data_IF_898487513649
#
_entry.id   IF_898487513649
#
_cell.length_a   1.000
_cell.length_b   1.000
_cell.length_c   1.000
_cell.angle_alpha   90.00
_cell.angle_beta   90.00
_cell.angle_gamma   90.00
#
_symmetry.space_group_name_H-M   'P 1'
#
loop_
_entity.id
_entity.type
_entity.pdbx_description
1 polymer ?
#
# COMPACT_ATOMS: atom_id res chain seq x y z
N UNK A 1 2.58 24.49 -1.26
CA UNK A 1 1.48 23.17 -1.55
C UNK A 1 2.40 22.15 -1.64
N UNK A 2 1.64 20.95 -0.61
CA UNK A 2 2.37 19.66 -0.87
C UNK A 2 1.81 18.55 -1.88
N UNK A 3 3.05 18.70 -2.81
CA UNK A 3 3.16 17.83 -4.19
C UNK A 3 3.20 16.20 -3.71
N UNK A 4 2.98 15.17 -2.47
CA UNK A 4 4.03 14.00 -2.31
C UNK A 4 2.55 13.29 -2.74
N UNK A 5 3.08 12.14 -3.12
CA UNK A 5 2.65 11.27 -4.22
C UNK A 5 1.84 9.78 -3.67
N UNK A 6 1.37 10.40 -2.35
CA UNK A 6 -0.23 9.62 -2.24
C UNK A 6 -2.05 10.59 -2.52
N UNK A 7 -1.25 12.01 -2.88
CA UNK A 7 -2.34 13.05 -2.87
C UNK A 7 -3.68 12.85 -3.91
N UNK A 8 -3.58 11.06 -4.52
CA UNK A 8 -4.41 10.33 -5.24
C UNK A 8 -5.40 10.04 -4.57
N UNK A 9 -4.99 9.93 -3.70
CA UNK A 9 -5.99 8.36 -2.60
C UNK A 9 -6.96 9.68 -1.91
N UNK A 10 -6.72 10.93 -1.57
CA UNK A 10 -8.09 12.03 -1.41
C UNK A 10 -8.81 12.17 -2.79
N UNK A 11 -8.28 11.52 -3.95
CA UNK A 11 -9.23 12.10 -5.16
C UNK A 11 -9.99 10.68 -5.46
N UNK A 12 -9.75 9.69 -4.65
CA UNK A 12 -10.41 8.27 -5.60
C UNK A 12 -9.96 7.37 -4.42
N UNK A 13 -11.17 7.45 -3.46
CA UNK A 13 -10.92 6.65 -2.64
C UNK A 13 -11.26 5.29 -2.72
N UNK A 14 -10.20 4.27 -2.28
CA UNK A 14 -10.68 2.87 -2.51
C UNK A 14 -11.44 2.22 -2.07
N UNK A 15 -12.77 2.50 -0.86
CA UNK A 15 -13.25 1.98 -0.54
C UNK A 15 -14.39 3.38 0.86
N UNK A 16 -15.21 3.38 1.15
CA UNK A 16 -15.89 4.11 2.07
C UNK A 16 -15.19 3.94 3.68
N UNK A 17 -15.06 3.36 4.29
CA UNK A 17 -14.11 2.79 5.38
C UNK A 17 -12.90 3.67 5.42
N UNK A 18 -11.62 3.76 4.27
CA UNK A 18 -10.77 4.92 4.13
C UNK A 18 -10.85 5.84 4.69
N UNK A 19 -9.56 5.52 5.75
CA UNK A 19 -9.63 6.71 6.50
C UNK A 19 -7.54 7.27 6.02
N UNK A 20 -8.02 8.79 6.34
CA UNK A 20 -6.39 8.97 5.69
C UNK A 20 -5.78 9.88 6.92
N UNK A 21 -4.53 9.64 7.67
CA UNK A 21 -4.29 10.62 8.67
C UNK A 21 -2.30 10.90 8.15
N UNK A 22 -2.05 12.05 8.38
CA UNK A 22 -0.25 12.56 8.28
C UNK A 22 0.20 11.37 8.87
N UNK A 23 1.02 10.83 8.56
CA UNK A 23 1.98 10.38 9.30
C UNK A 23 3.66 10.70 9.62
N UNK A 24 3.82 11.22 8.86
CA UNK A 24 5.74 11.83 8.36
C UNK A 24 5.57 12.68 7.76
N UNK A 25 6.35 13.91 7.16
CA UNK A 25 6.97 14.81 6.04
C UNK A 25 6.61 14.20 4.63
N UNK A 26 5.59 14.44 3.79
CA UNK A 26 5.03 13.97 2.72
C UNK A 26 4.67 12.07 2.73
N UNK A 27 5.00 11.35 4.25
CA UNK A 27 4.08 10.02 4.31
C UNK A 27 2.57 10.03 4.78
N UNK A 28 1.43 9.32 4.45
CA UNK A 28 0.41 9.53 4.22
C UNK A 28 0.01 8.08 4.63
N UNK A 29 -0.54 7.62 6.42
CA UNK A 29 -1.21 6.75 6.30
C UNK A 29 -2.31 6.33 6.01
N UNK A 30 -2.75 5.23 5.69
CA UNK A 30 -4.26 4.53 5.14
C UNK A 30 -4.80 3.60 5.95
N UNK A 31 -5.78 3.65 6.68
CA UNK A 31 -6.23 2.58 6.70
C UNK A 31 -7.63 2.41 6.42
N UNK A 32 -8.30 1.20 5.82
CA UNK A 32 -9.62 0.71 5.48
C UNK A 32 -9.51 -0.82 5.51
N UNK A 33 -11.33 -0.85 5.75
CA UNK A 33 -11.58 -2.22 5.78
C UNK A 33 -12.25 -2.76 4.07
N UNK A 34 -11.35 -3.55 3.98
CA UNK A 34 -11.59 -4.15 2.24
C UNK A 34 -11.12 -6.08 2.29
N UNK A 35 -12.04 -7.04 1.49
CA UNK A 35 -11.84 -8.20 1.42
C UNK A 35 -10.02 -8.48 1.03
N UNK A 36 -10.05 -9.25 1.84
CA UNK A 36 -8.11 -10.27 1.30
C UNK A 36 -8.96 -10.75 0.27
N UNK A 37 -7.65 -10.44 -0.96
CA UNK A 37 -7.88 -10.60 -1.99
C UNK A 37 -6.17 -11.07 -2.99
N UNK A 38 -6.56 -11.86 -4.12
CA UNK A 38 -5.42 -11.20 -5.03
C UNK A 38 -5.54 -9.85 -5.52
N UNK A 39 -6.20 -9.70 -6.06
CA UNK A 39 -6.44 -8.07 -6.81
C UNK A 39 -5.77 -7.13 -5.94
N UNK A 40 -6.12 -7.00 -4.12
CA UNK A 40 -5.72 -6.55 -3.35
C UNK A 40 -3.98 -6.30 -3.34
N UNK A 41 -3.77 -7.95 -3.34
CA UNK A 41 -1.90 -7.46 -3.30
C UNK A 41 -1.63 -6.91 -4.51
N UNK A 42 -1.81 -7.24 -5.40
CA UNK A 42 -1.22 -6.80 -6.99
C UNK A 42 -1.83 -5.20 -7.10
N UNK A 43 -2.58 -4.92 -6.49
CA UNK A 43 -2.60 -3.47 -6.40
C UNK A 43 -1.73 -2.71 -5.64
N UNK A 44 -1.38 -3.51 -4.32
CA UNK A 44 -0.34 -2.70 -3.30
C UNK A 44 1.06 -2.92 -4.07
N UNK A 45 1.32 -4.17 -4.44
CA UNK A 45 2.40 -4.47 -5.63
C UNK A 45 2.85 -3.62 -6.78
N UNK A 46 1.67 -3.04 -7.31
CA UNK A 46 2.05 -2.34 -8.46
C UNK A 46 2.37 -1.01 -7.65
N UNK A 47 2.48 -0.53 -6.87
CA UNK A 47 3.20 0.62 -5.89
C UNK A 47 4.75 0.60 -6.42
N UNK A 48 5.10 -0.66 -5.73
CA UNK A 48 6.45 -0.57 -5.48
C UNK A 48 6.85 -0.32 -4.36
N UNK A 49 7.97 0.53 -4.49
CA UNK A 49 8.70 1.04 -2.88
C UNK A 49 7.82 2.30 -2.61
N UNK A 50 6.81 2.61 -3.19
CA UNK A 50 6.05 3.72 -2.70
C UNK A 50 5.16 3.42 -1.56
N UNK A 51 4.93 2.08 -1.17
CA UNK A 51 3.90 1.82 0.14
C UNK A 51 4.73 0.95 0.81
N UNK A 52 3.90 1.06 1.71
CA UNK A 52 4.32 -0.44 2.68
C UNK A 52 3.16 -0.55 3.26
N UNK A 53 2.97 -1.71 3.59
CA UNK A 53 1.97 -2.27 4.61
C UNK A 53 2.56 -2.49 6.08
N UNK A 54 1.46 -1.71 6.70
CA UNK A 54 1.73 -1.72 8.29
C UNK A 54 1.38 -2.90 9.42
N UNK A 55 0.10 -2.87 8.24
CA UNK A 55 -0.57 -4.52 9.27
C UNK A 55 -2.03 -4.68 8.47
N UNK A 56 -2.55 -5.65 8.61
CA UNK A 56 -1.74 -7.16 9.45
C UNK A 56 -0.76 -7.45 9.17
N UNK A 57 -0.04 -8.05 9.86
CA UNK A 57 1.13 -8.88 9.51
C UNK A 57 1.19 -9.74 8.62
N UNK A 58 0.19 -10.29 8.47
CA UNK A 58 0.04 -11.11 7.61
C UNK A 58 -0.29 -11.20 6.07
N UNK A 59 -0.21 -10.10 5.87
CA UNK A 59 -0.85 -9.47 4.71
C UNK A 59 0.87 -9.21 4.40
N UNK A 60 1.11 -8.64 5.30
CA UNK A 60 2.83 -7.47 5.17
C UNK A 60 3.76 -8.58 5.21
N UNK A 61 3.71 -10.04 5.61
CA UNK A 61 4.16 -10.83 5.30
C UNK A 61 4.19 -11.71 3.48
N UNK A 62 2.91 -11.78 3.21
CA UNK A 62 2.58 -12.14 1.72
C UNK A 62 3.70 -11.15 1.21
N UNK A 63 3.44 -9.58 1.09
CA UNK A 63 4.12 -8.67 0.18
C UNK A 63 5.31 -9.09 0.24
N UNK A 64 5.85 -9.34 1.32
CA UNK A 64 7.37 -9.46 1.46
C UNK A 64 7.38 -10.63 0.38
N UNK A 65 7.04 -11.79 0.99
CA UNK A 65 7.64 -13.14 0.28
C UNK A 65 7.23 -12.63 -1.77
N UNK A 66 6.38 -11.99 -1.86
CA UNK A 66 6.29 -11.73 -3.21
C UNK A 66 7.28 -10.88 -4.05
N UNK A 67 8.05 -10.07 -3.25
CA UNK A 67 9.21 -8.96 -3.38
C UNK A 67 10.46 -9.60 -3.68
N UNK A 68 10.51 -10.72 -2.54
CA UNK A 68 11.71 -11.39 -2.47
C UNK A 68 11.74 -12.29 -3.48
N UNK A 69 11.12 -13.18 -4.05
CA UNK A 69 10.70 -13.69 -5.15
C UNK A 69 10.72 -13.16 -6.43
N UNK A 70 10.42 -11.86 -6.58
CA UNK A 70 10.65 -10.92 -7.46
C UNK A 70 12.40 -10.62 -7.78
N UNK A 71 12.92 -10.48 -6.80
CA UNK A 71 14.38 -9.87 -6.74
C UNK A 71 15.07 -11.16 -7.30
N UNK A 72 14.79 -12.17 -6.90
CA UNK A 72 15.53 -13.33 -7.57
C UNK A 72 15.48 -13.69 -8.83
N UNK A 73 14.18 -13.19 -9.37
CA UNK A 73 13.93 -13.42 -10.84
C UNK A 73 15.14 -12.61 -11.85
N UNK A 74 15.55 -11.50 -11.29
CA UNK A 74 16.46 -10.59 -11.47
C UNK A 74 18.00 -10.48 -11.20
N UNK A 75 18.56 -11.05 -10.35
CA UNK A 75 19.62 -11.69 -10.33
C UNK A 75 20.28 -12.47 -11.04
#
# INVERSE_FOLDING_TARGET
MLRSGGGHLYETPLHQSQKLAQYDEGVIKMTVDVEHTEELKWWILGFGAKVAVLAPASLRDEIKAELDTAVLRYR
#
